data_IF_436908105199
#
_entry.id   IF_436908105199
#
_cell.length_a   1.000
_cell.length_b   1.000
_cell.length_c   1.000
_cell.angle_alpha   90.00
_cell.angle_beta   90.00
_cell.angle_gamma   90.00
#
_symmetry.space_group_name_H-M   'P 1'
#
loop_
_entity.id
_entity.type
_entity.pdbx_description
1 polymer ?
#
# COMPACT_ATOMS: atom_id res chain seq x y z
N UNK A 1 -4.95 17.57 9.75
CA UNK A 1 -3.90 16.61 9.50
C UNK A 1 -4.20 15.66 8.08
N UNK A 2 -3.71 15.29 6.97
CA UNK A 2 -4.73 14.08 6.33
C UNK A 2 -3.81 12.90 7.20
N UNK A 3 -5.13 12.42 7.55
CA UNK A 3 -5.46 10.80 8.27
C UNK A 3 -4.78 9.62 6.47
N UNK A 4 -4.05 8.35 6.97
CA UNK A 4 -3.87 7.35 5.44
C UNK A 4 -5.48 7.23 5.44
N UNK A 5 -5.55 6.79 3.90
CA UNK A 5 -7.08 6.28 3.14
C UNK A 5 -6.25 5.13 3.34
N UNK A 6 -7.89 4.40 3.43
CA UNK A 6 -7.97 2.64 3.07
C UNK A 6 -8.82 2.27 1.60
N UNK A 7 -8.23 1.94 0.73
CA UNK A 7 -8.79 1.55 -0.62
C UNK A 7 -8.78 0.22 -0.78
N UNK A 8 -9.93 -0.42 -0.58
CA UNK A 8 -10.67 -1.72 -1.08
C UNK A 8 -11.65 -2.38 -2.00
N UNK A 9 -11.09 -3.59 -3.01
CA UNK A 9 -12.20 -3.79 -3.50
C UNK A 9 -12.68 -3.00 -4.89
N UNK A 10 -11.49 -1.94 -5.45
CA UNK A 10 -11.98 -1.15 -6.60
C UNK A 10 -10.06 -0.56 -7.37
N UNK A 11 -10.00 -1.57 -7.65
CA UNK A 11 -8.22 -1.39 -8.36
C UNK A 11 -8.93 -0.01 -9.34
N UNK A 12 -9.76 0.53 -9.72
CA UNK A 12 -9.80 2.00 -9.91
C UNK A 12 -9.73 2.95 -9.00
N UNK A 13 -10.22 2.81 -7.95
CA UNK A 13 -9.81 4.09 -7.21
C UNK A 13 -8.56 3.83 -6.55
N UNK A 14 -7.90 3.14 -6.88
CA UNK A 14 -6.56 2.67 -6.41
C UNK A 14 -5.26 3.07 -7.59
N UNK A 15 -5.68 2.76 -9.27
CA UNK A 15 -4.64 3.55 -9.75
C UNK A 15 -5.13 4.85 -10.08
N UNK A 16 -6.25 5.39 -9.90
CA UNK A 16 -6.88 7.13 -10.05
C UNK A 16 -5.56 7.72 -8.90
N UNK A 17 -5.63 6.93 -7.46
CA UNK A 17 -5.10 7.80 -6.33
C UNK A 17 -3.58 7.54 -7.06
N UNK A 18 -3.11 6.15 -7.82
CA UNK A 18 -1.57 6.11 -8.07
C UNK A 18 -1.16 7.79 -8.95
N UNK A 19 -2.08 7.78 -10.14
CA UNK A 19 -1.80 8.79 -11.15
C UNK A 19 -1.75 10.21 -10.51
N UNK A 20 -2.64 9.86 -9.58
CA UNK A 20 -2.80 12.31 -8.73
C UNK A 20 -1.95 11.83 -7.33
N UNK A 21 -1.26 10.78 -7.12
CA UNK A 21 -0.15 10.97 -5.92
C UNK A 21 0.98 10.25 -6.37
N UNK A 22 1.68 10.69 -7.13
CA UNK A 22 3.54 9.97 -7.52
C UNK A 22 3.83 9.85 -6.42
N UNK A 23 3.86 11.31 -5.40
CA UNK A 23 5.03 11.44 -4.14
C UNK A 23 4.69 10.74 -3.05
N UNK A 24 3.57 10.22 -2.92
CA UNK A 24 2.93 9.48 -1.99
C UNK A 24 3.28 7.65 -1.75
N UNK A 25 3.38 7.29 -0.42
CA UNK A 25 2.90 5.87 -0.14
C UNK A 25 1.94 5.02 0.09
N UNK A 26 2.59 4.23 -0.12
CA UNK A 26 0.95 2.72 0.29
C UNK A 26 2.07 1.65 1.04
N UNK A 27 1.10 1.01 2.37
CA UNK A 27 1.21 0.43 2.79
C UNK A 27 0.63 -0.84 1.93
N UNK A 28 0.88 -2.27 1.40
CA UNK A 28 0.29 -2.93 1.18
C UNK A 28 -0.23 -4.16 2.14
N UNK A 29 -1.49 -4.38 2.47
CA UNK A 29 -1.54 -5.12 3.67
C UNK A 29 -2.33 -6.46 3.60
N UNK A 30 -2.54 -7.66 4.03
CA UNK A 30 -3.77 -8.59 4.18
C UNK A 30 -5.06 -8.46 4.60
N UNK A 31 -6.30 -8.27 3.53
CA UNK A 31 -7.42 -8.71 3.87
C UNK A 31 -7.58 -8.95 5.31
N UNK A 32 -7.08 -10.16 5.98
CA UNK A 32 -7.01 -10.80 6.87
C UNK A 32 -6.34 -9.93 8.34
N UNK A 33 -5.88 -9.10 7.70
CA UNK A 33 -4.79 -8.31 8.68
C UNK A 33 -4.05 -8.32 9.40
N UNK A 34 -2.86 -9.88 8.48
CA UNK A 34 -1.71 -10.72 9.27
C UNK A 34 -0.85 -9.54 10.01
N UNK A 35 -0.26 -9.62 10.91
CA UNK A 35 0.73 -8.60 12.16
C UNK A 35 1.66 -8.78 11.60
N UNK A 36 1.90 -9.97 10.66
CA UNK A 36 3.51 -9.99 9.42
C UNK A 36 3.96 -9.53 8.19
N UNK A 37 2.41 -8.88 7.51
CA UNK A 37 2.36 -8.70 6.31
C UNK A 37 1.94 -7.44 6.29
N UNK A 38 2.88 -6.05 5.86
CA UNK A 38 2.95 -4.78 6.05
C UNK A 38 3.98 -4.05 4.85
N UNK A 39 4.11 -4.02 3.56
CA UNK A 39 4.60 -3.82 2.64
C UNK A 39 4.51 -2.86 2.56
N UNK A 40 5.70 -1.47 2.84
CA UNK A 40 5.93 -0.15 2.10
C UNK A 40 6.23 0.31 0.78
N UNK A 41 5.38 0.56 -0.10
CA UNK A 41 5.84 1.03 -1.75
C UNK A 41 5.69 2.88 -1.71
N UNK A 42 6.49 3.22 -2.56
CA UNK A 42 6.01 4.43 -3.28
C UNK A 42 5.07 4.16 -4.61
N UNK A 43 4.14 5.33 -4.38
CA UNK A 43 3.18 4.99 -5.54
C UNK A 43 3.39 4.82 -7.03
N UNK A 44 4.28 5.24 -7.41
CA UNK A 44 5.53 5.09 -8.10
C UNK A 44 6.14 3.84 -9.04
N UNK A 45 5.80 2.48 -7.65
CA UNK A 45 6.54 1.59 -7.94
C UNK A 45 5.89 0.59 -8.42
N UNK A 46 6.81 0.15 -9.99
CA UNK A 46 6.45 -0.48 -10.68
C UNK A 46 6.12 -1.38 -10.52
N UNK A 47 6.64 -2.21 -9.33
CA UNK A 47 5.76 -3.84 -8.93
C UNK A 47 4.44 -3.84 -8.17
N UNK A 48 3.97 -2.65 -7.73
CA UNK A 48 2.37 -2.34 -8.01
C UNK A 48 1.70 -1.03 -9.05
N UNK A 49 2.71 -0.83 -9.83
CA UNK A 49 2.21 0.47 -11.14
C UNK A 49 2.11 -0.76 -12.12
N UNK A 50 3.08 -1.62 -12.47
CA UNK A 50 3.54 -2.46 -13.87
C UNK A 50 2.50 -3.48 -14.36
N UNK A 51 2.57 -3.72 -15.53
CA UNK A 51 1.23 -4.51 -16.32
C UNK A 51 1.65 -6.10 -16.50
N UNK A 52 2.10 -6.34 -15.72
CA UNK A 52 1.49 -8.14 -15.83
C UNK A 52 0.07 -8.81 -15.27
N UNK A 53 -0.53 -7.74 -14.87
CA UNK A 53 -1.67 -7.90 -13.83
C UNK A 53 -2.86 -6.74 -14.09
N UNK A 54 -2.54 -5.64 -15.29
CA UNK A 54 -3.83 -4.89 -15.39
C UNK A 54 -4.91 -5.23 -16.53
N UNK A 55 -4.34 -6.59 -17.09
CA UNK A 55 -5.46 -7.75 -18.05
C UNK A 55 -6.27 -8.66 -16.93
N UNK A 56 -6.36 -8.68 -15.58
CA UNK A 56 -6.99 -9.60 -14.47
C UNK A 56 -7.45 -7.94 -13.96
N UNK A 57 -8.91 -7.63 -13.57
CA UNK A 57 -9.50 -7.14 -12.76
C UNK A 57 -9.57 -7.79 -11.35
N UNK A 58 -9.45 -7.01 -10.25
CA UNK A 58 -9.57 -7.49 -9.02
C UNK A 58 -7.80 -8.16 -8.39
N UNK A 59 -7.35 -8.01 -9.26
CA UNK A 59 -5.64 -8.43 -9.46
C UNK A 59 -4.82 -7.96 -7.73
N UNK A 60 -5.62 -6.49 -7.97
CA UNK A 60 -4.32 -5.52 -7.01
C UNK A 60 -5.27 -5.19 -5.70
N UNK A 61 -7.03 -5.25 -5.37
CA UNK A 61 -7.53 -4.82 -4.57
C UNK A 61 -8.73 -5.93 -4.14
N UNK A 62 -9.19 -6.61 -4.73
CA UNK A 62 -10.17 -7.58 -4.67
C UNK A 62 -10.28 -9.17 -4.06
N UNK A 63 -9.23 -9.31 -4.25
CA UNK A 63 -8.22 -10.74 -3.62
C UNK A 63 -8.50 -10.41 -2.14
N UNK A 64 -7.09 -10.65 -1.25
CA UNK A 64 -6.57 -10.60 -0.15
C UNK A 64 -5.61 -9.67 0.61
N UNK A 65 -6.08 -8.52 -0.42
CA UNK A 65 -4.82 -7.18 -0.13
C UNK A 65 -6.07 -6.13 -0.05
N UNK A 66 -6.08 -5.21 1.01
CA UNK A 66 -5.97 -3.76 1.27
C UNK A 66 -4.86 -2.94 0.80
N UNK A 67 -4.99 -1.89 0.06
CA UNK A 67 -4.10 -0.36 0.65
C UNK A 67 -4.56 0.62 1.00
N UNK A 68 -3.31 0.66 1.82
CA UNK A 68 -3.28 2.07 2.94
C UNK A 68 -2.65 2.95 2.29
N UNK A 69 -3.11 4.36 2.05
CA UNK A 69 -2.27 5.10 1.41
C UNK A 69 -2.21 6.83 1.87
N UNK A 70 -0.98 7.38 1.86
CA UNK A 70 -0.73 8.09 2.51
C UNK A 70 0.34 9.18 2.36
N UNK A 71 0.47 10.93 1.93
CA UNK A 71 1.65 11.07 1.55
C UNK A 71 3.12 11.42 2.31
N UNK A 72 2.40 10.90 3.91
CA UNK A 72 3.39 10.69 4.87
C UNK A 72 3.68 9.17 5.66
N UNK A 73 4.37 9.22 5.58
CA UNK A 73 5.40 7.21 5.62
C UNK A 73 5.20 6.76 6.75
N UNK A 74 5.48 7.97 8.09
CA UNK A 74 5.23 7.95 9.33
C UNK A 74 3.92 7.86 9.66
N UNK A 75 3.08 8.11 8.87
CA UNK A 75 1.41 8.03 9.20
C UNK A 75 1.14 6.43 9.06
N UNK A 76 2.01 5.81 7.80
CA UNK A 76 1.14 4.88 7.75
C UNK A 76 1.86 3.66 8.80
N UNK A 77 3.21 3.77 9.15
CA UNK A 77 3.81 3.32 10.37
C UNK A 77 3.16 3.16 11.80
N UNK A 78 2.41 4.53 11.98
CA UNK A 78 1.68 4.43 12.98
C UNK A 78 0.84 3.39 12.93
N UNK A 79 -0.11 4.17 11.79
CA UNK A 79 -1.34 3.17 11.85
C UNK A 79 -1.20 1.90 11.39
N UNK A 80 -0.11 1.48 11.14
CA UNK A 80 0.26 -0.59 11.07
C UNK A 80 0.33 -0.75 12.77
N UNK A 81 1.48 0.56 13.60
CA UNK A 81 1.35 -0.10 15.09
C UNK A 81 0.36 -0.10 16.14
N UNK A 82 -0.70 0.61 15.48
CA UNK A 82 -2.29 0.93 16.04
C UNK A 82 -3.04 -0.19 15.96
N UNK A 83 -2.96 -0.87 14.59
CA UNK A 83 -3.62 -1.85 14.02
C UNK A 83 -3.02 -3.13 14.81
N UNK A 84 -1.68 -3.70 15.40
CA UNK A 84 -1.30 -4.24 15.66
C UNK A 84 -0.61 -5.12 15.07
N UNK A 85 0.05 -4.42 13.91
CA UNK A 85 1.04 -4.84 13.19
C UNK A 85 2.32 -4.69 13.74
N UNK A 86 3.17 -5.93 13.41
CA UNK A 86 4.58 -5.97 14.34
C UNK A 86 5.38 -4.93 13.25
N UNK A 87 6.16 -3.57 13.98
CA UNK A 87 7.20 -2.87 13.57
C UNK A 87 8.19 -3.53 13.05
N UNK A 88 9.68 -4.36 13.61
CA UNK A 88 10.19 -5.66 12.94
C UNK A 88 9.88 -6.42 11.91
N UNK A 89 8.42 -6.44 11.83
CA UNK A 89 8.24 -7.17 10.23
C UNK A 89 7.79 -6.58 9.13
N UNK A 90 7.64 -4.82 9.58
CA UNK A 90 7.32 -4.15 8.46
C UNK A 90 8.42 -3.70 7.47
N UNK A 91 8.09 -4.04 6.17
CA UNK A 91 8.87 -4.55 5.29
C UNK A 91 9.12 -3.64 4.17
N UNK A 92 10.02 -2.31 3.82
CA UNK A 92 10.09 -1.52 3.02
C UNK A 92 10.61 -2.47 1.13
N UNK A 93 9.60 -2.42 0.49
CA UNK A 93 9.92 -2.83 -1.26
C UNK A 93 11.55 -2.62 -1.54
N UNK A 94 11.96 -3.76 -2.24
CA UNK A 94 13.44 -3.37 -2.18
C UNK A 94 13.75 -2.47 -3.67
N UNK A 95 12.68 -2.71 -4.06
CA UNK A 95 12.37 -1.99 -5.36
C UNK A 95 12.95 -0.50 -5.51
N UNK A 96 11.16 -0.17 -4.99
CA UNK A 96 11.35 1.14 -4.64
C UNK A 96 11.93 1.97 -3.18
N UNK A 97 12.58 1.27 -2.65
CA UNK A 97 13.58 1.70 -1.49
C UNK A 97 12.78 2.84 -0.37
N UNK A 98 11.65 2.69 -0.19
CA UNK A 98 10.69 3.67 0.64
C UNK A 98 11.74 4.31 1.81
N UNK A 99 12.32 3.93 2.10
CA UNK A 99 13.00 4.31 3.88
C UNK A 99 14.40 4.49 2.63
N UNK A 100 15.31 4.80 1.85
CA UNK A 100 16.51 5.52 1.60
C UNK A 100 16.39 6.88 0.57
#
# INVERSE_FOLDING_TARGET
MNKPLLIIGSDKKYFDYLEANPSAFLANIQSNRSPSYFVLHRTTCRTINGSTHKDKPGAFTERSYIKLVSHDLNKLEAWGLKEGFIKDRFKYCKTCKVGL
#
